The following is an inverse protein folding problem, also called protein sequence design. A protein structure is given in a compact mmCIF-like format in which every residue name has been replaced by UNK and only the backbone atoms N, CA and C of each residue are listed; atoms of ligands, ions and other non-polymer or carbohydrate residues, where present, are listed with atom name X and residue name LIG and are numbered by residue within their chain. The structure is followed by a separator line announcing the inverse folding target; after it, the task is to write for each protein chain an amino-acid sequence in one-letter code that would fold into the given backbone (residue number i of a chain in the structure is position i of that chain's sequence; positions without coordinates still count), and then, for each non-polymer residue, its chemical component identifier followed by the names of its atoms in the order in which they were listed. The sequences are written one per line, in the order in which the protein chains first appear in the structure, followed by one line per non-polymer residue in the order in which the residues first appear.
data_IF_903541776311
#
_entry.id   IF_903541776311
#
_cell.length_a   1.000
_cell.length_b   1.000
_cell.length_c   1.000
_cell.angle_alpha   90.00
_cell.angle_beta   90.00
_cell.angle_gamma   90.00
#
_symmetry.space_group_name_H-M   'P 1'
#
loop_
_entity.id
_entity.type
_entity.pdbx_description
1 polymer ?
#
# COMPACT_ATOMS: atom_id res chain seq x y z
N UNK A 1 6.09 -10.86 -31.53
CA UNK A 1 5.96 -9.85 -31.17
C UNK A 1 6.55 -9.26 -29.63
N UNK A 2 7.42 -8.21 -29.31
CA UNK A 2 8.05 -8.13 -28.86
C UNK A 2 7.26 -7.77 -27.26
N UNK A 3 7.19 -8.18 -26.34
CA UNK A 3 6.81 -7.58 -24.89
C UNK A 3 7.73 -7.02 -23.54
N UNK A 4 7.44 -6.36 -23.29
CA UNK A 4 8.29 -5.74 -22.20
C UNK A 4 7.64 -5.21 -20.67
N UNK A 5 8.38 -5.18 -18.98
CA UNK A 5 7.33 -4.69 -18.32
C UNK A 5 8.64 -3.58 -17.77
N UNK A 6 7.33 -2.76 -17.74
CA UNK A 6 7.85 -1.47 -16.76
C UNK A 6 6.73 -0.93 -15.89
N UNK A 7 7.61 -0.62 -14.64
CA UNK A 7 7.28 -0.06 -13.24
C UNK A 7 7.55 1.44 -13.41
N UNK A 8 6.32 2.34 -12.50
CA UNK A 8 6.58 3.27 -12.28
C UNK A 8 5.61 3.67 -11.78
N UNK A 9 5.61 5.28 -10.97
CA UNK A 9 3.96 5.96 -10.41
C UNK A 9 3.14 6.44 -11.63
N UNK A 10 1.62 5.68 -11.62
CA UNK A 10 0.98 6.72 -12.42
C UNK A 10 0.83 8.66 -12.26
N UNK A 11 0.58 8.81 -13.12
CA UNK A 11 0.39 10.04 -13.42
C UNK A 11 -0.76 10.60 -13.78
N UNK A 12 -1.47 9.87 -14.80
CA UNK A 12 -2.33 10.20 -15.45
C UNK A 12 -3.07 9.05 -16.14
N UNK A 13 -4.20 8.99 -16.18
CA UNK A 13 -5.01 8.47 -17.16
C UNK A 13 -6.20 9.29 -17.80
N UNK A 14 -6.01 9.12 -19.21
CA UNK A 14 -6.97 10.31 -19.73
C UNK A 14 -7.70 9.21 -20.69
N UNK A 15 -8.99 9.85 -21.52
CA UNK A 15 -9.45 8.95 -22.90
C UNK A 15 -8.14 9.48 -24.02
N UNK A 16 -8.61 8.60 -24.93
CA UNK A 16 -8.34 8.67 -25.77
C UNK A 16 -9.44 8.12 -27.03
N UNK A 17 -9.07 8.52 -28.43
CA UNK A 17 -10.23 8.05 -29.85
C UNK A 17 -10.53 7.03 -29.89
N UNK A 18 -9.47 5.84 -29.23
CA UNK A 18 -9.43 4.63 -29.20
C UNK A 18 -9.48 3.67 -28.30
N UNK A 19 -9.67 4.43 -27.06
CA UNK A 19 -9.61 3.47 -26.01
C UNK A 19 -8.80 4.99 -24.45
N UNK A 20 -8.46 4.40 -23.88
CA UNK A 20 -7.66 5.12 -22.49
C UNK A 20 -6.08 5.12 -23.07
N UNK A 21 -5.36 6.21 -22.47
CA UNK A 21 -3.82 6.06 -22.11
C UNK A 21 -3.48 6.52 -21.05
N UNK A 22 -2.49 6.04 -20.45
CA UNK A 22 -1.41 6.01 -19.27
C UNK A 22 -0.64 6.35 -19.20
N UNK A 23 -0.43 7.46 -18.72
CA UNK A 23 1.53 8.03 -18.51
C UNK A 23 1.64 8.14 -16.89
N UNK A 24 3.00 7.33 -16.90
CA UNK A 24 3.98 7.80 -15.66
C UNK A 24 4.66 9.00 -15.85
N UNK A 25 5.29 9.02 -13.94
CA UNK A 25 5.83 10.14 -13.73
C UNK A 25 7.06 10.64 -14.33
N UNK A 26 7.75 9.29 -14.40
CA UNK A 26 9.21 9.21 -14.55
C UNK A 26 9.33 8.82 -16.15
N UNK A 27 8.61 9.19 -16.90
CA UNK A 27 8.49 8.79 -18.28
C UNK A 27 7.63 10.06 -19.48
N UNK A 28 7.67 10.47 -20.52
CA UNK A 28 6.86 11.31 -20.99
C UNK A 28 6.16 10.84 -22.11
N UNK A 29 6.59 8.93 -22.25
CA UNK A 29 5.53 7.94 -22.50
C UNK A 29 4.34 8.07 -22.28
N UNK A 30 3.24 7.78 -22.97
CA UNK A 30 1.88 7.07 -23.20
C UNK A 30 1.77 5.97 -23.69
N UNK A 31 0.98 5.28 -22.90
CA UNK A 31 0.89 3.76 -22.97
C UNK A 31 -1.12 3.91 -23.34
N UNK A 32 -0.72 3.37 -24.55
CA UNK A 32 -2.42 2.62 -24.90
C UNK A 32 -2.95 1.91 -25.04
N UNK A 33 -4.10 1.89 -24.27
CA UNK A 33 -4.95 0.26 -23.75
C UNK A 33 -6.40 0.68 -23.89
N UNK A 34 -7.19 -0.32 -24.37
CA UNK A 34 -8.37 -0.50 -24.06
C UNK A 34 -9.38 -0.42 -22.88
N UNK A 35 -10.35 0.23 -22.76
CA UNK A 35 -11.21 0.71 -22.09
C UNK A 35 -11.45 0.00 -21.02
N UNK A 36 -11.82 -1.51 -21.77
CA UNK A 36 -12.30 -2.65 -20.37
C UNK A 36 -11.25 -2.97 -19.61
N UNK A 37 -9.54 -2.88 -20.42
CA UNK A 37 -8.54 -3.22 -19.50
C UNK A 37 -8.60 -2.25 -18.50
N UNK A 38 -8.59 -0.95 -18.65
CA UNK A 38 -8.19 -0.10 -17.52
C UNK A 38 -9.65 0.02 -16.58
N UNK A 39 -11.01 -0.47 -16.68
CA UNK A 39 -12.27 -0.45 -15.81
C UNK A 39 -12.05 -1.78 -14.82
N UNK A 40 -11.49 -2.56 -15.64
CA UNK A 40 -11.14 -3.73 -15.23
C UNK A 40 -10.02 -3.85 -14.01
N UNK A 41 -8.86 -2.85 -14.49
CA UNK A 41 -8.09 -2.68 -13.52
C UNK A 41 -8.47 -1.46 -11.78
N UNK A 42 -9.25 -1.06 -12.50
CA UNK A 42 -9.88 0.61 -11.62
C UNK A 42 -10.94 -0.59 -10.58
N UNK A 43 -11.67 -1.75 -11.07
CA UNK A 43 -12.10 -2.76 -10.28
C UNK A 43 -11.42 -3.60 -9.52
N UNK A 44 -10.07 -3.97 -10.13
CA UNK A 44 -9.30 -5.26 -8.96
C UNK A 44 -8.97 -4.23 -7.92
N UNK A 45 -8.11 -3.36 -8.60
CA UNK A 45 -7.26 -2.60 -7.65
C UNK A 45 -7.77 -1.10 -7.13
N UNK A 46 -9.14 -1.32 -6.65
CA UNK A 46 -10.16 -0.14 -6.39
C UNK A 46 -9.43 0.94 -5.48
N UNK A 47 -8.90 0.35 -4.31
CA UNK A 47 -8.55 1.11 -3.12
C UNK A 47 -6.84 2.15 -3.93
N UNK A 48 -6.09 1.28 -4.76
CA UNK A 48 -5.07 2.09 -5.26
C UNK A 48 -5.84 2.95 -6.37
N UNK A 49 -6.77 3.09 -7.18
CA UNK A 49 -7.19 3.30 -8.30
C UNK A 49 -7.79 5.00 -7.85
N UNK A 50 -8.79 4.50 -6.36
CA UNK A 50 -8.98 5.93 -5.91
C UNK A 50 -8.19 6.95 -5.29
N UNK A 51 -6.89 6.28 -4.87
CA UNK A 51 -6.23 7.59 -4.45
C UNK A 51 -5.00 7.77 -5.40
N UNK A 52 -5.55 8.09 -6.78
CA UNK A 52 -4.69 8.62 -7.64
C UNK A 52 -5.15 10.35 -8.05
N UNK A 53 -4.11 10.81 -7.99
CA UNK A 53 -4.11 12.34 -7.77
C UNK A 53 -3.86 12.54 -6.34
N UNK A 54 -4.40 11.30 -5.33
CA UNK A 54 -3.75 12.18 -3.62
C UNK A 54 -2.52 12.67 -3.42
N UNK A 55 -2.61 14.01 -2.69
CA UNK A 55 -0.93 14.35 -2.29
C UNK A 55 -0.20 13.31 -1.43
N UNK A 56 -0.78 12.39 -0.34
CA UNK A 56 -0.46 11.53 0.61
C UNK A 56 -0.33 9.98 0.34
N UNK A 57 -0.51 10.11 -0.76
CA UNK A 57 -0.39 8.43 -1.69
C UNK A 57 0.50 8.25 -2.92
N UNK A 58 0.71 7.58 -3.64
CA UNK A 58 1.35 7.30 -5.00
C UNK A 58 1.19 5.86 -5.04
N UNK A 59 0.54 5.74 -6.72
CA UNK A 59 -0.27 4.66 -6.99
C UNK A 59 1.36 3.78 -8.21
N UNK A 60 1.24 2.73 -8.13
CA UNK A 60 2.71 2.47 -8.46
C UNK A 60 2.18 1.35 -9.23
N UNK A 61 2.46 1.54 -11.16
CA UNK A 61 2.00 0.48 -12.05
C UNK A 61 3.30 -0.57 -12.06
N UNK A 62 2.71 -1.52 -12.34
CA UNK A 62 3.47 -2.92 -13.09
C UNK A 62 2.36 -2.88 -14.46
N UNK A 63 3.23 -2.20 -15.53
CA UNK A 63 2.40 -2.77 -16.71
C UNK A 63 2.93 -3.74 -17.83
N UNK A 64 2.75 -4.62 -18.50
CA UNK A 64 3.06 -5.13 -19.13
C UNK A 64 2.89 -4.45 -20.64
N UNK A 65 3.57 -4.37 -22.19
CA UNK A 65 3.82 -3.52 -22.56
C UNK A 65 3.96 -4.43 -23.45
N UNK A 66 3.49 -4.21 -25.48
CA UNK A 66 3.84 -4.42 -26.31
C UNK A 66 4.19 -2.90 -27.52
N UNK A 67 5.31 -3.02 -28.63
CA UNK A 67 5.07 -2.47 -29.57
C UNK A 67 4.35 -2.72 -30.57
N UNK A 68 3.30 -1.64 -30.98
CA UNK A 68 2.51 -2.24 -31.89
C UNK A 68 3.45 -1.65 -33.28
N UNK A 69 3.45 -2.20 -35.00
CA UNK A 69 3.91 -1.78 -36.02
C UNK A 69 4.04 -0.42 -36.24
N UNK A 70 3.65 0.55 -35.75
CA UNK A 70 3.27 1.87 -35.57
C UNK A 70 4.06 2.52 -34.24
N UNK A 71 4.89 1.66 -34.00
CA UNK A 71 5.59 1.80 -32.84
C UNK A 71 4.93 2.72 -31.55
N UNK A 72 3.47 2.69 -31.26
CA UNK A 72 2.79 2.99 -30.24
C UNK A 72 3.16 1.87 -28.85
N UNK A 73 3.32 1.70 -27.84
CA UNK A 73 3.33 1.24 -26.62
C UNK A 73 1.88 0.88 -26.62
N UNK A 74 1.70 -0.52 -26.68
CA UNK A 74 0.63 -1.16 -26.51
C UNK A 74 -0.04 -1.72 -24.67
N UNK A 75 -0.55 -1.63 -23.99
CA UNK A 75 -0.70 -2.01 -22.60
C UNK A 75 -1.57 -3.34 -22.90
N UNK A 76 -0.49 -4.11 -22.75
CA UNK A 76 -1.18 -5.41 -22.31
C UNK A 76 -2.08 -6.23 -21.57
N UNK A 77 -1.25 -6.31 -20.40
CA UNK A 77 -1.92 -6.02 -18.58
C UNK A 77 -1.35 -5.10 -17.93
N UNK A 78 -1.87 -4.71 -16.82
CA UNK A 78 -1.72 -4.17 -15.94
C UNK A 78 -1.87 -4.67 -14.11
N UNK A 79 -0.82 -4.14 -13.71
CA UNK A 79 -1.45 -4.13 -12.18
C UNK A 79 -0.97 -3.09 -11.37
N UNK A 80 -1.48 -2.52 -10.45
CA UNK A 80 -1.58 -0.99 -9.65
C UNK A 80 -1.27 -1.79 -8.07
N UNK A 81 -0.50 -0.65 -7.65
CA UNK A 81 -0.37 -0.98 -5.95
C UNK A 81 -0.19 0.61 -5.26
N UNK A 82 -1.26 0.26 -4.21
CA UNK A 82 -1.28 1.60 -3.46
C UNK A 82 -0.14 1.50 -2.57
N UNK A 83 0.71 2.80 -2.73
CA UNK A 83 2.05 3.19 -1.32
C UNK A 83 2.05 4.64 -0.73
N UNK A 84 2.54 4.68 0.55
CA UNK A 84 2.28 6.12 1.11
C UNK A 84 3.65 6.54 0.60
N UNK A 85 3.67 8.31 1.09
CA UNK A 85 4.79 9.12 0.11
C UNK A 85 5.74 8.74 0.00
N UNK A 86 6.27 7.62 0.96
CA UNK A 86 7.57 6.91 0.92
C UNK A 86 7.58 5.49 0.16
N UNK A 87 7.00 5.65 -0.54
CA UNK A 87 7.13 4.18 -1.60
C UNK A 87 6.44 2.94 -0.95
N UNK A 88 6.42 3.23 0.18
CA UNK A 88 6.09 2.11 1.62
C UNK A 88 4.33 1.37 0.99
N UNK A 89 4.42 0.32 0.42
CA UNK A 89 3.34 -0.77 0.10
C UNK A 89 2.22 -0.58 0.98
N UNK A 90 0.76 -0.51 0.84
CA UNK A 90 -0.05 -0.18 1.64
C UNK A 90 -1.50 -1.31 0.99
N UNK A 91 -2.42 -1.97 1.69
CA UNK A 91 -3.38 -2.42 1.42
C UNK A 91 -4.90 -1.08 1.44
N UNK A 92 -4.23 -0.20 2.25
CA UNK A 92 -5.83 0.69 2.58
C UNK A 92 -5.05 1.88 2.99
N UNK A 93 -6.06 3.38 2.18
CA UNK A 93 -5.81 4.43 2.85
C UNK A 93 -5.85 4.72 4.28
N UNK A 94 -5.69 3.64 4.66
CA UNK A 94 -5.62 4.37 6.48
C UNK A 94 -4.42 3.64 6.92
N UNK A 95 -3.86 2.51 6.13
CA UNK A 95 -2.02 2.25 6.38
C UNK A 95 -1.51 3.23 5.68
N UNK A 96 -1.79 3.98 4.40
CA UNK A 96 -1.20 5.10 3.87
C UNK A 96 -0.90 5.82 5.05
N UNK A 97 -2.08 6.57 5.24
CA UNK A 97 -2.22 7.76 6.62
C UNK A 97 -1.31 7.24 7.90
N UNK A 98 -0.87 5.94 8.33
CA UNK A 98 0.11 5.49 9.52
C UNK A 98 1.50 5.27 9.11
N UNK A 99 1.57 4.97 7.87
CA UNK A 99 2.81 4.49 7.07
C UNK A 99 3.64 6.44 7.16
N UNK A 100 2.47 7.18 6.28
CA UNK A 100 3.02 8.54 6.36
C UNK A 100 3.43 9.20 7.74
N UNK A 101 2.48 8.68 8.60
CA UNK A 101 2.58 9.50 10.43
C UNK A 101 4.01 9.09 10.75
N UNK A 102 4.32 7.33 10.36
CA UNK A 102 5.48 6.58 11.05
C UNK A 102 6.99 7.64 10.62
N UNK A 103 6.54 7.48 9.17
CA UNK A 103 7.89 8.24 8.22
C UNK A 103 7.63 9.86 9.08
N UNK A 104 7.27 10.79 9.17
CA UNK A 104 7.24 11.91 9.60
C UNK A 104 7.58 12.20 10.72
N UNK A 105 7.35 11.15 11.96
CA UNK A 105 7.80 11.12 12.97
C UNK A 105 8.96 10.51 13.12
N UNK A 106 9.78 10.19 12.13
CA UNK A 106 11.30 9.29 11.89
C UNK A 106 11.18 8.29 12.46
N UNK A 107 10.35 7.59 12.67
CA UNK A 107 10.35 6.04 13.69
C UNK A 107 10.80 5.02 12.31
N UNK A 108 11.82 4.01 13.14
CA UNK A 108 12.01 2.86 12.17
C UNK A 108 10.98 1.98 12.40
N UNK A 109 10.85 1.32 11.08
CA UNK A 109 9.53 0.23 10.78
C UNK A 109 9.99 -0.53 9.99
N UNK A 110 9.25 -1.78 10.19
CA UNK A 110 8.60 -2.55 8.87
C UNK A 110 7.24 -2.65 8.56
N UNK A 111 7.18 -3.00 6.92
CA UNK A 111 5.55 -3.39 6.76
C UNK A 111 5.98 -4.74 6.01
N UNK A 112 5.89 -5.43 6.64
CA UNK A 112 5.98 -7.02 6.21
C UNK A 112 4.82 -6.87 5.43
N UNK A 113 5.63 -7.79 3.95
CA UNK A 113 5.12 -8.43 2.99
C UNK A 113 4.06 -9.87 2.83
N UNK A 114 5.15 -10.75 4.20
CA UNK A 114 4.75 -12.19 3.68
C UNK A 114 4.80 -12.34 4.99
N UNK A 115 4.26 -14.10 5.47
CA UNK A 115 4.51 -14.14 7.23
C UNK A 115 6.03 -15.22 6.83
N UNK A 116 6.59 -14.70 7.92
CA UNK A 116 8.03 -15.83 8.81
C UNK A 116 7.17 -17.06 8.23
N UNK A 117 8.08 -18.25 8.39
CA UNK A 117 7.82 -19.41 8.74
C UNK A 117 7.27 -19.76 9.63
N UNK A 118 7.32 -19.01 11.05
CA UNK A 118 6.68 -19.36 12.53
C UNK A 118 5.82 -18.10 13.00
N UNK A 119 5.81 -17.61 12.27
CA UNK A 119 4.66 -16.19 12.31
C UNK A 119 3.47 -16.77 12.10
N UNK A 120 2.42 -16.43 13.49
CA UNK A 120 0.79 -16.71 13.40
C UNK A 120 0.33 -15.80 12.61
N UNK A 121 0.94 -14.75 12.40
CA UNK A 121 0.18 -13.19 12.17
C UNK A 121 0.95 -12.24 11.26
N UNK A 122 0.22 -11.63 10.35
CA UNK A 122 1.07 -10.69 9.64
C UNK A 122 0.74 -9.35 10.17
N UNK A 123 1.52 -8.83 10.82
CA UNK A 123 0.70 -7.26 11.38
C UNK A 123 0.95 -6.16 10.10
N UNK A 124 0.19 -4.99 10.17
CA UNK A 124 0.19 -3.97 9.07
C UNK A 124 1.55 -3.37 9.05
N UNK A 125 2.16 -3.25 10.35
CA UNK A 125 3.55 -2.75 10.42
C UNK A 125 4.30 -2.97 11.50
N UNK A 126 5.38 -3.11 11.75
CA UNK A 126 6.65 -3.61 13.03
C UNK A 126 7.40 -2.13 13.54
N UNK A 127 7.36 -1.68 14.40
CA UNK A 127 8.39 -0.68 15.30
C UNK A 127 9.81 -1.17 15.67
N UNK A 128 10.92 -0.99 15.14
CA UNK A 128 11.61 -1.30 15.21
C UNK A 128 13.01 -0.81 16.09
N UNK A 129 12.36 0.55 16.27
CA UNK A 129 12.91 1.34 16.92
C UNK A 129 12.77 1.18 18.71
N UNK A 130 11.95 0.44 19.05
CA UNK A 130 11.34 0.32 20.45
C UNK A 130 12.68 -0.78 21.15
N UNK A 131 12.48 -1.24 22.90
CA UNK A 131 13.03 -1.72 23.17
C UNK A 131 12.77 -3.51 22.65
N UNK A 132 11.79 -3.81 22.28
CA UNK A 132 10.85 -4.96 22.39
C UNK A 132 10.28 -4.86 20.42
N UNK A 133 10.18 -5.13 19.24
CA UNK A 133 9.72 -4.96 18.30
C UNK A 133 8.07 -4.82 19.06
N UNK A 134 7.67 -3.98 18.45
CA UNK A 134 6.23 -3.67 18.87
C UNK A 134 5.22 -3.59 16.96
N UNK A 135 3.94 -4.51 17.25
CA UNK A 135 3.29 -4.23 16.13
C UNK A 135 2.06 -3.28 16.05
N UNK A 136 2.23 -2.75 14.99
CA UNK A 136 0.92 -1.94 14.57
C UNK A 136 -0.08 -2.30 13.34
N UNK A 137 -1.09 -2.06 14.26
CA UNK A 137 -2.11 -2.95 13.47
C UNK A 137 -3.40 -1.80 13.23
N UNK A 138 -4.06 -1.45 11.51
CA UNK A 138 -5.11 -0.92 11.37
C UNK A 138 -6.23 -1.30 11.11
N UNK A 139 -7.13 -0.68 11.68
CA UNK A 139 -8.27 -1.81 11.56
C UNK A 139 -9.34 -0.59 11.16
N UNK A 140 -9.68 -0.27 9.64
CA UNK A 140 -10.49 0.13 9.22
C UNK A 140 -12.07 -0.12 8.91
N UNK A 141 -12.15 -1.66 8.69
CA UNK A 141 -13.69 -2.09 8.77
C UNK A 141 -14.27 -2.83 9.77
N UNK A 142 -14.51 -1.49 10.69
CA UNK A 142 -15.28 -2.18 11.87
C UNK A 142 -16.73 -2.71 11.32
N UNK A 143 -17.40 -3.37 12.81
CA UNK A 143 -18.50 -3.91 12.22
C UNK A 143 -18.96 -5.40 11.20
N UNK A 144 -18.02 -5.89 10.52
CA UNK A 144 -17.78 -7.10 9.63
C UNK A 144 -17.50 -7.61 10.62
N UNK A 145 -18.53 -9.31 10.53
CA UNK A 145 -18.15 -10.49 11.49
C UNK A 145 -17.13 -11.04 11.65
N UNK A 146 -16.70 -11.73 9.94
CA UNK A 146 -15.62 -12.00 9.86
C UNK A 146 -13.98 -11.43 10.10
N UNK A 147 -14.28 -9.96 10.07
CA UNK A 147 -13.17 -9.17 10.42
C UNK A 147 -12.78 -8.57 11.53
N UNK A 148 -14.00 -8.86 12.34
CA UNK A 148 -13.78 -8.82 14.07
C UNK A 148 -13.19 -9.86 14.91
N UNK A 149 -13.35 -11.52 14.37
CA UNK A 149 -13.17 -12.59 14.25
C UNK A 149 -11.59 -12.40 14.15
N UNK A 150 -11.02 -12.13 12.53
CA UNK A 150 -9.85 -11.76 12.45
C UNK A 150 -8.83 -11.36 13.52
N UNK A 151 -9.97 -10.14 13.90
CA UNK A 151 -8.69 -9.03 15.06
C UNK A 151 -8.96 -10.16 16.34
N UNK A 152 -9.25 -10.05 16.61
CA UNK A 152 -9.65 -11.64 18.21
C UNK A 152 -8.71 -11.87 17.67
N UNK A 153 -8.62 -13.52 16.90
CA UNK A 153 -7.55 -14.42 16.70
C UNK A 153 -5.86 -13.70 16.73
N UNK A 154 -5.83 -12.45 15.80
CA UNK A 154 -4.99 -11.90 16.01
C UNK A 154 -4.19 -10.80 17.35
N UNK A 155 -5.07 -11.09 18.33
CA UNK A 155 -5.53 -10.17 19.41
C UNK A 155 -4.52 -11.61 20.56
N UNK A 156 -5.48 -12.59 20.06
CA UNK A 156 -5.16 -14.05 20.92
C UNK A 156 -3.81 -14.30 20.66
N UNK A 157 -3.40 -14.97 19.43
CA UNK A 157 -1.86 -14.92 19.52
C UNK A 157 -0.59 -14.28 19.62
N UNK A 158 -0.53 -12.63 19.55
CA UNK A 158 0.16 -11.43 19.95
C UNK A 158 -0.17 -12.12 21.64
N UNK A 159 -1.11 -12.51 22.04
CA UNK A 159 -0.64 -12.17 23.72
C UNK A 159 -0.16 -13.44 24.05
N UNK A 160 0.06 -14.75 23.57
CA UNK A 160 0.66 -15.69 23.76
C UNK A 160 2.03 -16.06 23.37
N UNK A 161 2.14 -15.15 22.03
CA UNK A 161 3.25 -14.68 21.97
C UNK A 161 4.23 -13.75 23.03
N UNK A 162 3.51 -12.96 23.83
CA UNK A 162 3.92 -11.80 24.16
C UNK A 162 4.59 -10.56 23.83
N UNK A 163 3.79 -10.70 22.66
CA UNK A 163 4.33 -10.01 21.33
C UNK A 163 3.36 -8.10 21.91
N UNK A 164 3.84 -6.99 22.28
CA UNK A 164 3.33 -5.59 22.24
C UNK A 164 2.64 -5.19 21.18
N UNK A 165 1.48 -4.72 20.85
CA UNK A 165 0.56 -4.33 19.62
C UNK A 165 -0.03 -2.67 19.85
N UNK A 166 0.44 -1.96 19.12
CA UNK A 166 -0.46 -0.76 19.24
C UNK A 166 -1.63 -0.86 18.09
N UNK A 167 -2.73 -0.40 18.26
CA UNK A 167 -3.85 -0.83 17.48
C UNK A 167 -4.56 0.56 16.93
N UNK A 168 -4.69 1.07 16.16
CA UNK A 168 -5.73 1.88 15.47
C UNK A 168 -7.20 1.79 15.08
N UNK A 169 -8.30 1.44 15.81
CA UNK A 169 -9.39 1.31 14.70
C UNK A 169 -9.51 2.80 14.08
N UNK A 170 -9.76 3.00 13.12
CA UNK A 170 -10.26 3.74 12.44
C UNK A 170 -11.28 4.63 12.34
N UNK A 171 -12.16 4.71 12.89
CA UNK A 171 -13.76 4.50 13.34
C UNK A 171 -13.96 3.98 14.68
N UNK A 172 -14.06 5.01 15.97
CA UNK A 172 -14.22 6.07 15.65
C UNK A 172 -12.81 7.41 16.17
N UNK A 173 -11.66 6.41 16.03
CA UNK A 173 -10.15 6.94 16.54
C UNK A 173 -9.26 7.66 15.91
N UNK A 174 -9.50 9.24 15.86
CA UNK A 174 -8.38 9.68 15.24
C UNK A 174 -7.00 9.45 15.56
N UNK A 175 -6.29 9.65 13.82
CA UNK A 175 -4.77 9.10 13.61
C UNK A 175 -4.21 9.78 15.04
N UNK A 176 -4.16 11.00 15.33
CA UNK A 176 -3.44 11.77 15.99
C UNK A 176 -3.42 11.13 17.30
N UNK A 177 -4.86 10.75 17.80
CA UNK A 177 -4.86 10.43 18.97
C UNK A 177 -3.86 9.12 19.68
N UNK A 178 -3.81 8.27 18.59
CA UNK A 178 -3.09 6.97 18.73
C UNK A 178 -1.49 7.39 19.45
N UNK A 179 -1.61 6.71 20.68
CA UNK A 179 -0.22 7.00 21.37
C UNK A 179 0.80 5.58 21.25
N UNK A 180 2.04 6.34 20.21
CA UNK A 180 3.03 5.43 19.55
C UNK A 180 4.03 5.05 21.14
N UNK A 181 4.98 3.80 21.52
CA UNK A 181 5.70 3.71 21.81
C UNK A 181 7.07 4.69 21.85
N UNK A 182 7.40 5.09 22.98
CA UNK A 182 8.74 6.07 22.67
C UNK A 182 9.48 5.12 22.45
N UNK A 183 10.94 5.63 21.01
CA UNK A 183 12.00 5.49 20.75
C UNK A 183 12.85 5.05 21.94
N UNK A 184 13.35 3.39 21.68
CA UNK A 184 14.40 3.18 22.82
C UNK A 184 15.62 4.37 22.58
N UNK A 185 15.79 4.78 23.54
CA UNK A 185 17.19 5.91 23.57
C UNK A 185 18.38 5.19 22.96
N UNK A 186 18.85 5.44 22.15
CA UNK A 186 20.40 5.14 21.37
C UNK A 186 21.59 5.59 22.55
N UNK A 187 21.49 4.84 23.42
CA UNK A 187 22.98 5.21 24.11
C UNK A 187 24.36 5.20 23.37
N UNK A 188 24.48 6.51 22.53
CA UNK A 188 25.65 7.01 21.86
C UNK A 188 26.70 6.10 22.99
N UNK A 189 27.46 5.34 22.69
CA UNK A 189 28.45 4.28 22.63
C UNK A 189 29.90 5.24 22.45
#
# INVERSE_FOLDING_TARGET
MQRGLIIGEINEVADTQYGKSLSLRQSPKKYFANTALIEHAAKTFAHAWRALGDREARVIALLLVERTPKRHLKLVDLGVMLCSAAFIPCDSIHEVAMANRLTREQREFIKPLRMGGDEEVLPDFVLTDTSQPVHVEVYGMNGLPAYEARKLEKAAARRRNGTQAVEWNVDPEPLAQIKLPSPARVTAT
#
